data_IF_203370511783
#
_entry.id   IF_203370511783
#
_cell.length_a   1.000
_cell.length_b   1.000
_cell.length_c   1.000
_cell.angle_alpha   90.00
_cell.angle_beta   90.00
_cell.angle_gamma   90.00
#
_symmetry.space_group_name_H-M   'P 1'
#
loop_
_entity.id
_entity.type
_entity.pdbx_description
1 polymer ?
#
# COMPACT_ATOMS: atom_id res chain seq x y z
N UNK A 1 -10.46 -22.12 -0.45
CA UNK A 1 -10.68 -22.53 0.78
C UNK A 1 -11.53 -20.80 1.22
N UNK A 2 -12.74 -20.26 1.10
CA UNK A 2 -13.09 -18.82 1.52
C UNK A 2 -13.17 -19.13 2.84
N UNK A 3 -12.70 -18.17 3.89
CA UNK A 3 -12.85 -17.82 5.08
C UNK A 3 -13.48 -16.61 5.54
N UNK A 4 -14.28 -16.52 6.53
CA UNK A 4 -15.13 -15.20 6.97
C UNK A 4 -13.53 -14.13 7.20
N UNK A 5 -13.58 -12.94 6.75
CA UNK A 5 -12.77 -12.05 7.35
C UNK A 5 -13.58 -11.49 8.83
N UNK A 6 -12.49 -10.96 9.40
CA UNK A 6 -13.28 -10.56 10.70
C UNK A 6 -13.88 -8.73 10.38
N UNK A 7 -14.87 -9.49 11.45
CA UNK A 7 -16.02 -7.66 10.93
C UNK A 7 -15.22 -6.41 11.44
N UNK A 8 -14.11 -6.60 12.09
CA UNK A 8 -13.56 -5.24 12.38
C UNK A 8 -12.66 -4.18 11.68
N UNK A 9 -12.26 -5.07 10.55
CA UNK A 9 -11.55 -4.50 9.08
C UNK A 9 -12.60 -3.90 8.41
N UNK A 10 -13.95 -4.23 8.36
CA UNK A 10 -14.78 -3.54 7.75
C UNK A 10 -15.49 -2.29 8.30
N UNK A 11 -15.97 -2.47 9.99
CA UNK A 11 -16.29 -1.55 10.59
C UNK A 11 -15.20 -0.15 10.32
N UNK A 12 -14.31 -0.36 10.81
CA UNK A 12 -12.96 0.24 10.65
C UNK A 12 -13.36 0.89 9.32
N UNK A 13 -13.26 0.33 8.39
CA UNK A 13 -13.64 1.38 6.75
C UNK A 13 -14.77 1.99 6.79
N UNK A 14 -15.48 1.25 6.95
CA UNK A 14 -17.21 2.00 7.36
C UNK A 14 -17.39 3.43 8.52
N UNK A 15 -16.15 3.05 9.23
CA UNK A 15 -16.23 4.36 10.27
C UNK A 15 -15.15 5.72 9.71
N UNK A 16 -14.16 5.06 9.33
CA UNK A 16 -13.16 5.86 8.93
C UNK A 16 -14.01 6.75 7.72
N UNK A 17 -14.57 6.14 6.71
CA UNK A 17 -15.60 6.92 5.61
C UNK A 17 -16.50 7.61 6.34
N UNK A 18 -17.34 7.15 6.99
CA UNK A 18 -18.35 8.28 7.24
C UNK A 18 -17.78 9.04 8.63
N UNK A 19 -16.68 9.21 9.14
CA UNK A 19 -16.12 10.47 9.78
C UNK A 19 -14.81 10.97 9.09
N UNK A 20 -14.66 10.79 7.69
CA UNK A 20 -13.55 11.50 6.91
C UNK A 20 -12.19 10.98 7.97
N UNK A 21 -11.91 10.37 8.01
CA UNK A 21 -11.05 9.97 8.52
C UNK A 21 -9.87 9.23 8.05
N UNK A 22 -9.00 8.85 7.97
CA UNK A 22 -8.00 8.30 7.06
C UNK A 22 -7.78 7.22 7.65
N UNK A 23 -7.65 5.93 7.33
CA UNK A 23 -7.35 4.59 8.15
C UNK A 23 -6.13 4.13 7.56
N UNK A 24 -5.17 3.68 8.46
CA UNK A 24 -3.87 2.75 8.08
C UNK A 24 -4.14 1.29 8.76
N UNK A 25 -3.54 0.35 7.62
CA UNK A 25 -3.59 -0.86 7.39
C UNK A 25 -2.00 -1.03 7.32
N UNK A 26 -1.75 -2.40 8.30
CA UNK A 26 -0.10 -2.44 8.21
C UNK A 26 -0.24 -4.02 7.98
N UNK A 27 0.13 -4.53 6.72
CA UNK A 27 -0.36 -6.45 6.13
C UNK A 27 1.35 -6.53 6.67
N UNK A 28 1.27 -8.11 6.54
CA UNK A 28 2.29 -8.53 6.96
C UNK A 28 2.39 -9.82 6.22
N UNK A 29 3.35 -10.20 5.44
CA UNK A 29 3.47 -11.21 5.00
C UNK A 29 3.91 -11.47 2.81
N UNK A 30 3.83 -12.51 2.46
CA UNK A 30 4.51 -12.50 0.96
C UNK A 30 3.06 -11.82 -0.36
N UNK A 31 2.09 -12.06 0.46
CA UNK A 31 1.11 -12.48 -0.51
C UNK A 31 0.17 -10.93 -0.29
N UNK A 32 0.81 -10.31 0.60
CA UNK A 32 0.22 -8.70 0.40
C UNK A 32 -0.50 -7.97 -0.24
N UNK A 33 0.01 -8.08 -1.79
CA UNK A 33 -0.88 -7.43 -2.55
C UNK A 33 -2.27 -8.22 -3.01
N UNK A 34 -2.58 -9.61 -2.55
CA UNK A 34 -3.86 -10.09 -3.04
C UNK A 34 -4.63 -9.20 -1.79
N UNK A 35 -4.27 -9.23 -0.47
CA UNK A 35 -4.98 -8.37 0.52
C UNK A 35 -5.22 -7.03 -0.02
N UNK A 36 -4.68 -6.27 -0.77
CA UNK A 36 -4.28 -4.55 -1.11
C UNK A 36 -6.00 -4.79 -2.18
N UNK A 37 -5.94 -5.91 -2.65
CA UNK A 37 -6.85 -5.86 -3.65
C UNK A 37 -8.63 -5.73 -2.86
N UNK A 38 -8.41 -7.08 -1.71
CA UNK A 38 -9.41 -7.01 -0.99
C UNK A 38 -9.68 -5.77 0.08
N UNK A 39 -8.99 -4.81 0.28
CA UNK A 39 -8.99 -3.64 0.98
C UNK A 39 -9.43 -2.55 0.13
N UNK A 40 -9.16 -2.72 -1.32
CA UNK A 40 -9.72 -1.34 -2.03
C UNK A 40 -11.07 -2.10 -2.51
N UNK A 41 -11.86 -3.36 -2.93
CA UNK A 41 -13.11 -3.48 -3.01
C UNK A 41 -14.03 -3.59 -1.88
N UNK A 42 -13.32 -3.77 -0.47
CA UNK A 42 -14.31 -3.07 0.58
C UNK A 42 -14.40 -1.64 0.32
N UNK A 43 -13.56 -0.86 0.05
CA UNK A 43 -13.56 0.52 0.14
C UNK A 43 -14.41 1.13 -0.76
N UNK A 44 -13.95 0.32 -1.96
CA UNK A 44 -15.34 0.74 -3.42
C UNK A 44 -16.46 0.33 -2.95
N UNK A 45 -16.58 -0.72 -2.08
CA UNK A 45 -18.44 -0.67 -1.73
C UNK A 45 -18.93 0.08 -1.01
N UNK A 46 -17.87 0.58 0.03
CA UNK A 46 -18.50 1.61 1.30
C UNK A 46 -18.49 2.64 0.75
N UNK A 47 -17.64 3.87 -0.21
CA UNK A 47 -17.81 4.99 -0.84
C UNK A 47 -19.17 4.57 -1.81
N UNK A 48 -20.09 5.70 -1.43
CA UNK A 48 -21.06 6.44 -2.43
C UNK A 48 -20.75 6.68 -3.57
N UNK A 49 -19.60 7.48 -3.45
CA UNK A 49 -18.27 8.13 -4.98
C UNK A 49 -18.02 7.45 -5.58
N UNK A 50 -17.55 8.47 -6.97
CA UNK A 50 -16.45 7.55 -7.97
C UNK A 50 -15.56 6.86 -7.29
N UNK A 51 -15.15 5.73 -7.92
CA UNK A 51 -14.25 4.64 -7.52
C UNK A 51 -12.78 5.26 -7.08
N UNK A 52 -12.70 5.33 -6.06
CA UNK A 52 -11.21 5.97 -5.50
C UNK A 52 -9.74 5.63 -6.18
N UNK A 53 -9.01 6.99 -6.44
CA UNK A 53 -7.75 6.75 -7.10
C UNK A 53 -6.57 6.02 -6.06
N UNK A 54 -6.04 4.89 -6.74
CA UNK A 54 -4.73 3.94 -6.11
C UNK A 54 -3.49 5.08 -6.33
N UNK A 55 -2.93 5.31 -5.58
CA UNK A 55 -1.33 5.58 -5.15
C UNK A 55 -0.15 4.34 -5.06
N UNK A 56 0.65 3.83 -5.67
CA UNK A 56 1.23 3.09 -5.46
C UNK A 56 2.79 3.21 -5.23
N UNK A 57 3.17 3.58 -3.78
CA UNK A 57 5.15 3.64 -4.28
C UNK A 57 5.48 2.44 -4.04
N UNK A 58 6.75 2.61 -4.36
CA UNK A 58 8.12 1.57 -4.58
C UNK A 58 8.96 1.91 -4.63
N UNK A 59 9.91 0.48 -4.11
CA UNK A 59 11.94 1.48 -4.53
C UNK A 59 12.53 1.07 -5.90
N UNK A 60 12.34 -0.33 -6.31
CA UNK A 60 12.93 -0.68 -6.98
C UNK A 60 12.13 -1.45 -8.21
N UNK A 61 11.43 -2.80 -7.71
CA UNK A 61 10.60 -3.67 -8.26
C UNK A 61 8.88 -3.87 -8.05
N UNK A 62 8.72 -3.70 -9.20
CA UNK A 62 7.25 -4.07 -9.44
C UNK A 62 7.43 -5.81 -9.85
N UNK A 63 6.16 -6.70 -9.69
CA UNK A 63 5.57 -7.90 -10.14
C UNK A 63 5.17 -7.47 -11.54
N UNK A 64 4.66 -6.64 -11.63
CA UNK A 64 4.40 -6.00 -13.12
C UNK A 64 4.90 -5.02 -13.28
N UNK A 65 4.97 -4.78 -15.00
CA UNK A 65 5.43 -3.62 -15.13
C UNK A 65 4.65 -2.63 -15.28
N UNK A 66 4.71 -1.15 -14.44
CA UNK A 66 3.69 -0.32 -14.52
C UNK A 66 3.30 0.35 -16.04
N UNK A 67 3.91 0.01 -17.08
CA UNK A 67 3.45 0.40 -18.48
C UNK A 67 2.48 -0.26 -18.91
N UNK A 68 1.68 -0.35 -19.22
CA UNK A 68 0.49 -0.81 -20.04
C UNK A 68 0.93 -1.70 -21.01
N UNK A 69 1.62 -1.39 -22.05
CA UNK A 69 1.36 -2.33 -23.34
C UNK A 69 2.80 -3.24 -22.59
N UNK A 70 3.70 -2.97 -21.71
CA UNK A 70 5.27 -4.10 -21.62
C UNK A 70 4.32 -4.99 -20.56
N UNK A 71 3.47 -4.48 -19.54
CA UNK A 71 2.64 -5.24 -19.15
C UNK A 71 1.65 -6.37 -19.77
N UNK A 72 1.42 -6.11 -20.67
CA UNK A 72 0.41 -7.07 -21.50
C UNK A 72 1.17 -7.73 -22.51
N UNK A 73 2.47 -7.50 -23.05
CA UNK A 73 3.75 -8.49 -23.23
C UNK A 73 4.25 -9.28 -21.88
N UNK A 74 4.23 -9.13 -21.06
CA UNK A 74 4.92 -10.13 -19.83
C UNK A 74 3.54 -10.96 -19.69
N UNK A 75 2.50 -10.03 -19.63
CA UNK A 75 1.28 -11.41 -19.05
C UNK A 75 1.46 -12.18 -20.64
N UNK A 76 1.36 -12.04 -22.02
CA UNK A 76 1.08 -13.00 -23.01
C UNK A 76 2.02 -13.67 -23.16
N UNK A 77 3.62 -13.46 -22.16
CA UNK A 77 4.27 -14.04 -22.85
C UNK A 77 4.35 -15.39 -21.22
N UNK A 78 3.66 -15.23 -19.99
CA UNK A 78 3.21 -15.98 -19.01
C UNK A 78 2.13 -16.90 -19.44
N UNK A 79 1.47 -16.16 -20.33
CA UNK A 79 0.30 -17.26 -20.58
C UNK A 79 0.77 -18.56 -21.64
N UNK A 80 1.98 -18.10 -22.77
CA UNK A 80 2.34 -18.68 -23.99
C UNK A 80 3.48 -19.66 -23.00
N UNK A 81 4.02 -19.63 -21.78
CA UNK A 81 4.30 -20.92 -21.32
C UNK A 81 3.81 -21.26 -20.46
N UNK A 82 2.29 -21.00 -20.05
CA UNK A 82 1.79 -22.10 -19.27
C UNK A 82 1.44 -21.78 -17.86
N UNK A 83 2.00 -20.68 -17.56
CA UNK A 83 2.39 -19.86 -15.99
C UNK A 83 1.37 -19.60 -15.86
N UNK A 84 0.48 -19.24 -16.24
CA UNK A 84 -1.26 -18.71 -16.38
C UNK A 84 -2.42 -19.52 -17.06
N UNK A 85 -3.24 -19.53 -16.09
CA UNK A 85 -4.41 -20.65 -16.36
C UNK A 85 -5.63 -18.97 -17.14
N UNK A 86 -6.18 -19.42 -18.70
CA UNK A 86 -6.90 -18.43 -18.77
C UNK A 86 -8.23 -18.89 -18.32
N UNK A 87 -8.83 -19.54 -17.65
CA UNK A 87 -9.88 -19.23 -17.13
C UNK A 87 -9.71 -18.67 -15.71
N UNK A 88 -8.61 -18.49 -14.58
CA UNK A 88 -8.67 -18.17 -13.80
C UNK A 88 -8.30 -16.52 -13.70
N UNK A 89 -9.13 -15.54 -13.96
CA UNK A 89 -8.16 -14.39 -13.81
C UNK A 89 -7.65 -13.74 -12.87
N UNK A 90 -6.58 -13.76 -12.52
CA UNK A 90 -5.70 -13.71 -10.98
C UNK A 90 -6.55 -11.98 -10.80
N UNK A 91 -7.37 -11.79 -9.11
CA UNK A 91 -7.45 -11.05 -8.88
C UNK A 91 -7.07 -9.34 -8.81
N UNK A 92 -5.79 -9.61 -8.71
CA UNK A 92 -4.74 -8.64 -8.72
C UNK A 92 -4.86 -7.97 -10.25
N UNK A 93 -4.21 -8.83 -11.62
CA UNK A 93 -4.76 -8.67 -12.38
C UNK A 93 -5.90 -7.77 -13.40
N UNK A 94 -7.24 -7.85 -12.58
CA UNK A 94 -8.47 -7.47 -13.05
C UNK A 94 -8.33 -5.99 -12.03
N UNK A 95 -7.55 -6.04 -10.66
CA UNK A 95 -7.78 -4.76 -10.11
C UNK A 95 -6.93 -4.07 -11.11
N UNK A 96 -5.88 -3.98 -11.49
CA UNK A 96 -4.54 -3.53 -11.92
C UNK A 96 -5.25 -2.89 -13.64
N UNK A 97 -6.35 -3.46 -14.07
CA UNK A 97 -6.85 -3.18 -15.03
C UNK A 97 -7.84 -2.16 -15.14
N UNK A 98 -8.64 -2.72 -13.69
CA UNK A 98 -9.94 -1.52 -13.99
C UNK A 98 -9.89 -0.30 -12.88
N UNK A 99 -8.67 -0.03 -12.05
CA UNK A 99 -8.09 0.95 -11.88
C UNK A 99 -7.61 1.92 -11.77
N UNK A 100 -7.47 3.05 -11.69
CA UNK A 100 -6.65 3.70 -11.87
C UNK A 100 -5.83 4.35 -11.03
N UNK A 101 -4.52 3.07 -11.11
CA UNK A 101 -3.10 3.32 -10.10
C UNK A 101 -1.78 4.44 -10.96
N UNK A 102 -1.83 5.34 -9.89
CA UNK A 102 -0.66 6.20 -10.31
C UNK A 102 0.90 5.58 -9.85
N UNK A 103 1.21 4.93 -10.36
CA UNK A 103 2.83 4.25 -10.06
C UNK A 103 3.60 5.45 -9.70
N UNK A 104 4.36 5.91 -8.31
CA UNK A 104 5.38 6.62 -8.34
C UNK A 104 6.48 6.13 -7.31
N UNK A 105 8.04 6.33 -7.54
CA UNK A 105 8.94 5.80 -6.91
C UNK A 105 8.95 6.70 -5.86
N UNK A 106 9.87 6.37 -4.31
CA UNK A 106 10.45 6.98 -3.75
C UNK A 106 10.96 8.06 -3.71
N UNK A 107 11.90 8.07 -4.48
CA UNK A 107 12.74 8.82 -4.63
C UNK A 107 11.78 10.29 -5.64
N UNK A 108 10.82 9.87 -6.50
CA UNK A 108 9.59 11.04 -7.30
C UNK A 108 8.41 11.34 -6.34
N UNK A 109 8.49 11.00 -4.61
CA UNK A 109 7.19 11.85 -3.84
C UNK A 109 6.94 12.97 -4.23
N UNK A 110 7.87 13.90 -4.64
CA UNK A 110 7.64 15.34 -4.70
C UNK A 110 6.74 15.40 -5.70
N UNK A 111 6.40 14.49 -6.65
CA UNK A 111 5.89 14.95 -7.45
C UNK A 111 4.25 14.96 -7.85
N UNK A 112 4.19 14.16 -6.60
CA UNK A 112 2.54 13.53 -6.00
C UNK A 112 1.77 14.39 -4.98
N UNK A 113 2.61 15.67 -4.78
CA UNK A 113 2.19 17.00 -3.74
C UNK A 113 1.39 17.80 -4.70
N UNK A 114 -0.03 17.76 -4.29
CA UNK A 114 -0.99 18.48 -4.57
C UNK A 114 -2.07 18.23 -5.63
N UNK A 115 -1.88 16.45 -5.22
CA UNK A 115 -2.70 15.47 -5.55
C UNK A 115 -3.44 14.51 -4.70
N UNK A 116 -4.77 14.06 -5.12
CA UNK A 116 -5.59 13.61 -3.91
C UNK A 116 -5.88 11.91 -4.09
N UNK A 117 -5.63 11.17 -3.58
CA UNK A 117 -5.67 9.95 -3.85
C UNK A 117 -7.02 9.36 -2.49
N UNK A 118 -7.65 7.91 -2.77
CA UNK A 118 -8.72 7.05 -2.05
C UNK A 118 -7.72 6.69 -1.14
N UNK A 119 -6.53 5.79 -1.99
CA UNK A 119 -5.87 5.12 -1.49
C UNK A 119 -4.27 5.06 -1.63
N UNK A 120 -3.55 4.49 -0.54
CA UNK A 120 -1.85 5.08 -0.64
C UNK A 120 -1.38 3.57 -0.42
N UNK A 121 -0.55 2.73 -1.28
CA UNK A 121 0.06 1.28 -0.79
C UNK A 121 1.36 1.67 -1.08
N UNK A 122 2.31 1.60 0.24
CA UNK A 122 3.80 1.67 0.18
C UNK A 122 4.06 0.39 0.61
N UNK A 123 5.21 -0.11 -1.01
CA UNK A 123 5.67 -1.75 -0.93
C UNK A 123 6.80 -2.18 0.21
N UNK A 124 7.78 -0.63 0.06
CA UNK A 124 8.93 -1.29 0.46
C UNK A 124 9.00 -0.47 1.91
N UNK A 125 8.85 -1.14 2.96
CA UNK A 125 9.04 -0.43 4.47
C UNK A 125 10.72 0.14 4.76
N UNK A 126 11.55 -0.81 3.91
CA UNK A 126 12.77 -0.92 4.81
C UNK A 126 13.55 0.85 4.07
N UNK A 127 12.43 1.30 2.84
CA UNK A 127 12.96 2.74 2.34
C UNK A 127 11.92 3.61 2.62
N UNK A 128 11.36 3.90 3.45
CA UNK A 128 10.05 4.58 4.25
C UNK A 128 11.67 5.33 4.86
N UNK A 129 11.06 6.75 4.57
CA UNK A 129 11.52 7.77 5.40
C UNK A 129 10.75 8.30 6.21
N UNK A 130 10.84 9.20 7.41
CA UNK A 130 9.44 10.24 8.04
C UNK A 130 9.06 10.85 6.87
N UNK A 131 9.43 11.65 6.26
CA UNK A 131 9.28 12.66 5.49
C UNK A 131 8.60 12.25 4.32
N UNK A 132 9.00 10.42 3.48
CA UNK A 132 8.24 10.34 2.34
C UNK A 132 6.86 9.54 3.09
N UNK A 133 6.68 8.96 4.23
CA UNK A 133 5.20 8.65 5.14
C UNK A 133 4.62 10.27 5.14
N UNK A 134 5.27 11.44 5.60
CA UNK A 134 4.37 12.33 5.61
C UNK A 134 3.46 13.07 4.43
N UNK A 135 4.67 13.04 3.27
CA UNK A 135 3.99 13.17 1.57
C UNK A 135 3.36 12.28 1.61
N UNK A 136 3.16 10.84 1.26
CA UNK A 136 2.34 9.86 1.01
C UNK A 136 0.69 10.13 1.82
N UNK A 137 1.16 10.36 3.10
CA UNK A 137 -0.23 10.31 4.01
C UNK A 137 -1.00 11.32 3.97
N UNK A 138 -0.06 13.19 3.31
CA UNK A 138 -0.93 13.79 3.56
C UNK A 138 -1.91 13.92 2.47
N UNK A 139 -1.45 13.01 1.10
CA UNK A 139 -2.05 13.30 -0.19
C UNK A 139 -3.03 12.05 -0.01
N UNK A 140 -3.42 11.17 1.26
CA UNK A 140 -4.82 10.80 0.76
C UNK A 140 -5.74 11.69 1.81
N UNK A 141 -7.13 11.67 1.19
CA UNK A 141 -8.25 12.16 1.50
C UNK A 141 -8.84 11.38 2.22
N UNK A 142 -9.63 12.51 3.17
CA UNK A 142 -10.71 11.58 4.49
C UNK A 142 -11.76 10.91 4.15
N UNK A 143 -11.43 9.29 4.96
CA UNK A 143 -12.23 8.06 4.34
C UNK A 143 -11.00 7.78 3.43
N UNK A 144 -10.12 7.61 3.07
CA UNK A 144 -9.20 7.12 2.45
C UNK A 144 -8.60 5.81 3.10
N UNK A 145 -7.60 5.37 2.62
CA UNK A 145 -6.71 4.01 3.09
C UNK A 145 -5.24 4.07 2.77
N UNK A 146 -4.59 4.06 3.64
CA UNK A 146 -3.21 4.35 3.80
C UNK A 146 -2.66 2.66 4.01
N UNK A 147 -2.25 2.24 3.07
CA UNK A 147 -1.68 0.98 3.47
C UNK A 147 -0.07 0.38 3.44
N UNK A 148 0.55 0.05 4.62
CA UNK A 148 2.22 -0.48 4.59
C UNK A 148 2.00 -2.02 4.33
N UNK A 149 2.72 -2.22 3.15
CA UNK A 149 3.45 -3.97 3.15
C UNK A 149 4.66 -4.09 3.68
N UNK A 150 4.94 -4.76 4.63
CA UNK A 150 5.67 -5.78 5.29
C UNK A 150 5.85 -7.20 4.80
N UNK A 151 7.49 -7.14 3.89
CA UNK A 151 7.72 -8.97 3.58
C UNK A 151 7.95 -10.02 4.98
N UNK A 152 8.84 -9.14 6.02
CA UNK A 152 8.97 -10.07 6.76
C UNK A 152 8.79 -9.76 8.47
N UNK A 153 8.70 -10.72 9.08
CA UNK A 153 8.38 -10.37 10.76
C UNK A 153 9.55 -9.56 11.34
N UNK A 154 10.83 -9.34 10.93
CA UNK A 154 11.91 -8.93 11.49
C UNK A 154 11.31 -7.16 10.98
N UNK A 155 11.51 -6.72 10.10
CA UNK A 155 10.64 -5.48 9.86
C UNK A 155 9.88 -5.18 10.76
N UNK A 156 8.82 -5.76 11.76
CA UNK A 156 7.88 -5.44 12.46
C UNK A 156 8.48 -5.48 13.32
N UNK A 157 9.15 -6.48 14.21
CA UNK A 157 10.20 -6.19 15.52
C UNK A 157 10.98 -4.51 15.32
N UNK A 158 11.62 -4.71 13.83
CA UNK A 158 12.18 -3.44 13.94
C UNK A 158 11.27 -2.03 14.27
N UNK A 159 9.99 -1.67 13.74
CA UNK A 159 9.17 -0.98 14.07
C UNK A 159 8.72 -0.96 15.43
N UNK A 160 8.33 -1.95 15.78
CA UNK A 160 8.10 -2.01 17.27
C UNK A 160 9.37 -1.63 18.37
N UNK A 161 10.61 -1.97 17.58
CA UNK A 161 12.13 -1.32 18.76
C UNK A 161 12.44 0.54 17.99
N UNK A 162 11.68 0.67 16.95
CA UNK A 162 11.93 2.22 16.54
C UNK A 162 10.89 2.95 17.38
N UNK A 163 9.40 2.70 17.79
CA UNK A 163 9.13 2.83 18.65
C UNK A 163 9.48 2.92 20.22
N UNK A 164 10.28 1.96 20.77
CA UNK A 164 10.88 1.85 22.21
C UNK A 164 11.70 2.91 21.88
N UNK A 165 12.54 3.09 20.65
CA UNK A 165 13.99 4.13 20.62
C UNK A 165 13.79 5.01 20.87
N UNK A 166 12.83 5.74 20.68
CA UNK A 166 12.73 7.24 20.38
C UNK A 166 12.86 8.15 21.94
N UNK A 167 13.13 7.52 23.28
CA UNK A 167 13.42 7.53 24.40
C UNK A 167 14.37 7.75 24.60
N UNK A 168 15.40 6.71 24.07
CA UNK A 168 16.29 5.97 23.65
C UNK A 168 17.34 7.26 23.17
N UNK A 169 16.95 7.95 22.28
CA UNK A 169 17.81 8.75 20.71
C UNK A 169 17.28 10.23 21.37
N UNK A 170 16.50 10.05 22.67
CA UNK A 170 16.53 11.72 23.43
C UNK A 170 17.78 12.25 23.27
N UNK A 171 18.49 13.10 22.48
CA UNK A 171 19.80 13.42 22.50
C UNK A 171 19.61 15.60 23.35
N UNK A 172 19.99 14.89 24.77
CA UNK A 172 20.27 16.49 25.35
C UNK A 172 21.74 16.65 24.70
N UNK A 173 22.10 18.04 24.67
CA UNK A 173 23.53 18.20 24.26
C UNK A 173 24.60 17.65 24.97
N UNK A 174 24.26 16.92 25.86
CA UNK A 174 25.25 15.94 26.77
C UNK A 174 25.46 14.61 26.12
N UNK A 175 24.88 14.04 25.19
CA UNK A 175 25.10 12.62 24.98
C UNK A 175 25.03 12.54 23.33
N UNK A 176 26.07 13.06 22.31
CA UNK A 176 26.12 12.95 21.11
C UNK A 176 26.28 11.88 19.95
N UNK A 177 26.24 10.69 20.46
CA UNK A 177 26.39 9.41 19.86
C UNK A 177 24.99 8.25 20.32
N UNK A 178 25.17 7.79 19.44
CA UNK A 178 23.73 6.60 19.63
C UNK A 178 25.01 5.67 19.20
N UNK A 179 24.91 4.10 19.76
CA UNK A 179 25.21 3.37 19.40
C UNK A 179 24.51 2.04 18.73
#
# INVERSE_FOLDING_TARGET
>A
MRKKVDSRIRTLVENCVKLRHRALFVIIGDKGRDQVVNLHYMLSKTVVKARPSVLWCYKKELHLSSHRKKRTRQIKKMMQRGLLDPEKEDPFSLFVASTNIRYCFYHDTHKILGNTFGMCVLQDFEALTPNLLARTMETVEGGGIVVLLLSTLRSLTQLFTLTMDVHARLCTESHQEVT
#
